data_IF_030587487303
#
_entry.id   IF_030587487303
#
_cell.length_a   1.000
_cell.length_b   1.000
_cell.length_c   1.000
_cell.angle_alpha   90.00
_cell.angle_beta   90.00
_cell.angle_gamma   90.00
#
_symmetry.space_group_name_H-M   'P 1'
#
loop_
_entity.id
_entity.type
_entity.pdbx_description
1 polymer ?
#
# COMPACT_ATOMS: atom_id res chain seq x y z
N UNK A 1 16.52 -8.65 4.13
CA UNK A 1 16.18 -7.98 2.94
C UNK A 1 14.84 -8.76 2.37
N UNK A 2 13.89 -8.42 1.87
CA UNK A 2 13.18 -7.94 2.02
C UNK A 2 12.52 -7.93 0.10
N UNK A 3 12.47 -8.77 -0.32
CA UNK A 3 11.76 -9.38 -2.14
C UNK A 3 10.53 -9.07 -2.16
N UNK A 4 10.10 -8.04 -2.93
CA UNK A 4 8.56 -7.80 -3.19
C UNK A 4 8.65 -8.50 -4.95
N UNK A 5 7.47 -8.96 -4.76
CA UNK A 5 7.08 -9.49 -6.47
C UNK A 5 5.43 -9.76 -6.62
N UNK A 6 5.57 -10.01 -7.76
CA UNK A 6 3.83 -10.11 -8.17
C UNK A 6 3.73 -11.59 -8.95
N UNK A 7 2.58 -12.35 -8.71
CA UNK A 7 2.08 -13.16 -9.02
C UNK A 7 1.00 -13.38 -10.23
N UNK A 8 1.05 -12.05 -10.69
CA UNK A 8 0.01 -11.94 -11.53
C UNK A 8 -1.26 -12.75 -11.76
N UNK A 9 -2.04 -13.02 -10.70
CA UNK A 9 -3.11 -13.81 -11.07
C UNK A 9 -4.25 -12.97 -11.67
N UNK A 10 -5.12 -13.17 -11.92
CA UNK A 10 -6.10 -12.73 -12.72
C UNK A 10 -7.17 -12.38 -11.89
N UNK A 11 -7.77 -11.60 -12.10
CA UNK A 11 -9.21 -11.10 -11.56
C UNK A 11 -10.51 -11.51 -11.79
N UNK A 12 -10.36 -11.60 -13.46
CA UNK A 12 -11.32 -12.10 -13.78
C UNK A 12 -11.05 -13.50 -14.36
N UNK A 13 -11.68 -14.50 -14.18
CA UNK A 13 -11.59 -15.84 -15.47
C UNK A 13 -12.32 -15.45 -16.46
N UNK A 14 -12.46 -14.18 -17.39
CA UNK A 14 -13.11 -14.10 -18.85
C UNK A 14 -11.98 -14.77 -19.48
N UNK A 15 -12.36 -15.61 -20.29
CA UNK A 15 -11.42 -16.58 -21.54
C UNK A 15 -10.21 -15.44 -21.88
N UNK A 16 -9.46 -16.59 -20.80
CA UNK A 16 -8.04 -16.28 -20.52
C UNK A 16 -7.45 -15.99 -22.15
N UNK A 17 -6.81 -14.71 -22.85
CA UNK A 17 -5.82 -15.21 -23.63
C UNK A 17 -4.72 -16.58 -22.82
N UNK A 18 -4.04 -16.84 -23.56
CA UNK A 18 -3.54 -17.77 -23.78
C UNK A 18 -1.80 -17.10 -22.89
N UNK A 19 -1.72 -15.85 -23.15
CA UNK A 19 -0.49 -14.67 -22.61
C UNK A 19 -0.48 -14.24 -21.22
N UNK A 20 -2.08 -14.69 -20.46
CA UNK A 20 -2.82 -13.92 -19.02
C UNK A 20 -2.39 -15.14 -18.51
N UNK A 21 -2.48 -16.61 -18.67
CA UNK A 21 -2.41 -17.48 -18.12
C UNK A 21 -0.88 -18.11 -17.76
N UNK A 22 -0.14 -17.96 -19.16
CA UNK A 22 1.76 -18.13 -19.04
C UNK A 22 2.04 -17.02 -17.87
N UNK A 23 1.30 -15.92 -17.66
CA UNK A 23 1.91 -14.97 -16.51
C UNK A 23 1.39 -15.66 -15.65
N UNK A 24 0.36 -15.79 -15.37
CA UNK A 24 0.08 -16.21 -14.25
C UNK A 24 0.91 -17.79 -13.65
N UNK A 25 0.84 -18.44 -14.59
CA UNK A 25 2.35 -19.69 -14.32
C UNK A 25 3.35 -19.14 -13.49
N UNK A 26 4.17 -18.28 -15.05
CA UNK A 26 4.96 -17.75 -14.35
C UNK A 26 5.34 -16.82 -12.92
N UNK A 27 4.50 -16.62 -12.42
CA UNK A 27 4.30 -16.21 -11.28
C UNK A 27 4.48 -16.70 -10.09
N UNK A 28 3.27 -18.09 -10.10
CA UNK A 28 3.76 -18.87 -9.23
C UNK A 28 4.84 -19.58 -9.27
N UNK A 29 5.66 -19.91 -10.37
CA UNK A 29 6.80 -20.67 -10.52
C UNK A 29 7.85 -20.37 -9.88
N UNK A 30 7.56 -18.30 -9.87
CA UNK A 30 8.75 -17.60 -9.71
C UNK A 30 8.73 -17.50 -7.81
N UNK A 31 6.92 -17.68 -7.20
CA UNK A 31 7.02 -17.99 -5.98
C UNK A 31 7.91 -19.35 -5.76
N UNK A 32 7.13 -20.38 -6.03
CA UNK A 32 7.65 -21.75 -5.54
C UNK A 32 9.62 -21.55 -5.79
N UNK A 33 10.38 -21.02 -6.23
CA UNK A 33 11.81 -21.23 -6.16
C UNK A 33 11.97 -20.22 -5.32
N UNK A 34 11.74 -18.91 -5.09
CA UNK A 34 11.74 -17.94 -4.31
C UNK A 34 12.03 -18.58 -2.72
N UNK A 35 11.10 -19.34 -2.87
CA UNK A 35 10.36 -20.05 -1.44
C UNK A 35 11.21 -21.31 -1.19
N UNK A 36 11.29 -21.91 -2.05
CA UNK A 36 12.52 -23.49 -1.69
C UNK A 36 13.68 -22.48 -1.84
N UNK A 37 14.35 -21.46 -2.77
CA UNK A 37 15.72 -20.59 -2.83
C UNK A 37 16.21 -20.28 -1.15
N UNK A 38 15.28 -19.76 -0.47
CA UNK A 38 15.25 -19.35 0.62
C UNK A 38 14.40 -19.75 2.09
N UNK A 39 13.91 -20.62 1.97
CA UNK A 39 13.23 -21.89 3.03
C UNK A 39 14.10 -21.79 4.69
N UNK A 40 13.90 -21.47 5.19
CA UNK A 40 15.01 -21.57 6.38
C UNK A 40 15.97 -19.81 6.51
N UNK A 41 15.82 -19.56 5.54
CA UNK A 41 16.52 -18.42 5.34
C UNK A 41 15.92 -17.13 6.30
N UNK A 42 16.31 -16.86 7.71
CA UNK A 42 15.74 -16.17 8.88
C UNK A 42 16.03 -14.37 8.06
N UNK A 43 16.86 -14.19 7.01
CA UNK A 43 17.61 -12.60 6.89
C UNK A 43 17.16 -12.21 5.69
N UNK A 44 15.69 -13.23 4.85
CA UNK A 44 15.71 -12.97 3.33
C UNK A 44 13.95 -13.50 3.36
N UNK A 45 13.02 -12.89 3.28
CA UNK A 45 11.77 -12.94 2.56
C UNK A 45 10.71 -12.17 1.70
N UNK A 46 10.18 -13.24 1.30
CA UNK A 46 9.50 -12.89 -0.60
C UNK A 46 7.83 -12.53 0.12
N UNK A 47 7.61 -11.47 -0.24
CA UNK A 47 6.08 -10.85 -0.07
C UNK A 47 5.81 -10.65 -1.66
N UNK A 48 4.64 -11.32 -1.53
CA UNK A 48 3.70 -11.13 -3.38
C UNK A 48 2.52 -10.70 -3.28
N UNK A 49 2.61 -9.66 -4.14
CA UNK A 49 1.48 -9.16 -4.74
C UNK A 49 0.23 -10.32 -4.89
N UNK A 50 -0.46 -9.93 -5.34
CA UNK A 50 -1.78 -10.59 -5.57
C UNK A 50 -1.74 -10.91 -7.06
N UNK A 51 -2.21 -9.13 -7.79
CA UNK A 51 -2.08 -8.97 -8.64
C UNK A 51 -0.42 -8.07 -9.91
N UNK A 52 -0.18 -7.16 -10.35
CA UNK A 52 0.70 -6.66 -10.52
C UNK A 52 0.08 -4.89 -9.74
N UNK A 53 1.28 -4.10 -9.24
CA UNK A 53 1.69 -3.22 -8.45
C UNK A 53 0.56 -2.51 -8.95
N UNK A 54 0.31 -2.42 -9.81
CA UNK A 54 -0.79 -0.89 -10.28
C UNK A 54 -2.53 -1.39 -9.77
N UNK A 55 -2.69 -2.75 -10.26
CA UNK A 55 -3.62 -3.09 -9.89
C UNK A 55 -3.64 -2.95 -8.54
N UNK A 56 -2.97 -3.78 -7.49
CA UNK A 56 -3.18 -3.34 -5.98
C UNK A 56 -3.33 -2.71 -5.70
N UNK A 57 -2.50 -1.39 -5.71
CA UNK A 57 -2.61 0.34 -5.48
C UNK A 57 -3.74 0.40 -5.80
N UNK A 58 -4.44 0.24 -7.09
CA UNK A 58 -6.04 0.96 -7.42
C UNK A 58 -7.14 0.56 -6.35
N UNK A 59 -7.10 -0.84 -6.43
CA UNK A 59 -7.70 -1.46 -5.54
C UNK A 59 -8.35 -0.94 -4.32
N UNK A 60 -6.40 -1.08 -3.64
CA UNK A 60 -6.63 -0.49 -2.21
C UNK A 60 -7.05 0.87 -2.09
N UNK A 61 -6.93 1.54 -3.13
CA UNK A 61 -7.11 3.14 -3.25
C UNK A 61 -9.18 3.19 -3.54
N UNK A 62 -8.99 2.42 -4.33
CA UNK A 62 -10.20 2.31 -5.24
C UNK A 62 -11.65 3.13 -4.40
N UNK A 63 -11.57 2.80 -3.09
CA UNK A 63 -13.49 3.01 -2.29
C UNK A 63 -12.88 4.59 -1.64
N UNK A 64 -11.57 4.71 -1.31
CA UNK A 64 -11.17 5.86 -0.36
C UNK A 64 -10.62 7.07 -0.98
N UNK A 65 -9.96 7.09 -2.09
CA UNK A 65 -8.56 7.88 -2.57
C UNK A 65 -9.30 7.63 -3.99
N UNK A 66 -10.40 7.84 -5.16
CA UNK A 66 -10.42 7.58 -6.06
C UNK A 66 -9.76 9.13 -7.23
N UNK A 67 -9.44 9.82 -6.48
CA UNK A 67 -8.89 11.05 -6.85
C UNK A 67 -8.05 11.03 -7.77
N UNK A 68 -6.87 10.01 -6.88
CA UNK A 68 -5.60 10.01 -7.91
C UNK A 68 -5.51 9.24 -9.05
N UNK A 69 -6.60 8.51 -9.56
CA UNK A 69 -6.66 7.77 -10.52
C UNK A 69 -7.17 8.38 -11.41
N UNK A 70 -8.56 9.48 -11.37
CA UNK A 70 -9.45 10.04 -12.02
C UNK A 70 -8.92 11.46 -12.63
N UNK A 71 -7.51 11.76 -11.72
CA UNK A 71 -6.84 12.71 -12.42
C UNK A 71 -6.36 12.06 -13.53
N UNK A 72 -5.02 11.08 -13.27
CA UNK A 72 -4.21 10.45 -14.42
C UNK A 72 -5.36 10.10 -15.80
N UNK A 73 -6.89 9.57 -15.27
CA UNK A 73 -7.14 9.30 -16.68
C UNK A 73 -7.55 10.64 -17.17
N UNK A 74 -8.34 11.85 -16.86
CA UNK A 74 -7.99 13.16 -17.56
C UNK A 74 -6.80 13.66 -18.24
N UNK A 75 -5.83 13.35 -17.74
CA UNK A 75 -4.51 13.61 -18.60
C UNK A 75 -4.06 12.77 -19.76
N UNK A 76 -4.89 11.22 -19.49
CA UNK A 76 -4.62 10.93 -20.61
C UNK A 76 -5.45 10.81 -21.88
N UNK A 77 -6.65 10.72 -21.46
CA UNK A 77 -7.53 10.53 -22.73
C UNK A 77 -8.18 12.08 -23.11
N UNK A 78 -8.43 12.44 -24.10
CA UNK A 78 -9.20 13.60 -24.72
C UNK A 78 -10.87 13.27 -24.70
N UNK A 79 -10.95 12.09 -24.99
CA UNK A 79 -12.35 12.02 -25.26
C UNK A 79 -13.44 12.03 -24.01
N UNK A 80 -14.18 12.94 -23.99
CA UNK A 80 -15.43 13.00 -22.70
C UNK A 80 -16.09 11.31 -22.50
N UNK A 81 -16.10 10.86 -23.72
CA UNK A 81 -17.06 9.77 -23.55
C UNK A 81 -16.25 8.39 -22.48
N UNK A 82 -15.23 8.73 -23.35
CA UNK A 82 -14.07 7.65 -23.05
C UNK A 82 -13.14 8.29 -21.42
N UNK A 83 -13.31 9.57 -20.81
CA UNK A 83 -12.97 9.87 -19.57
C UNK A 83 -14.40 9.31 -18.46
N UNK A 84 -15.45 9.60 -19.39
CA UNK A 84 -16.92 8.79 -18.08
C UNK A 84 -16.84 7.75 -17.42
N UNK A 85 -16.80 7.07 -18.99
CA UNK A 85 -16.44 5.14 -18.76
C UNK A 85 -15.86 4.86 -17.81
N UNK A 86 -14.77 5.55 -18.16
CA UNK A 86 -13.42 4.92 -17.24
C UNK A 86 -13.43 5.27 -15.94
N UNK A 87 -13.82 6.49 -15.52
CA UNK A 87 -14.32 7.10 -14.09
C UNK A 87 -15.50 6.15 -13.86
N UNK A 88 -16.15 6.26 -14.64
CA UNK A 88 -17.44 5.54 -13.75
C UNK A 88 -16.79 3.35 -13.74
N UNK A 89 -16.08 3.38 -14.65
CA UNK A 89 -15.63 1.66 -13.79
C UNK A 89 -14.91 1.88 -12.48
N UNK A 90 -13.52 2.96 -12.37
CA UNK A 90 -13.41 3.11 -11.06
C UNK A 90 -14.03 3.42 -10.04
N UNK A 91 -15.18 4.55 -10.23
CA UNK A 91 -15.98 5.01 -9.15
C UNK A 91 -17.43 3.56 -8.50
N UNK A 92 -17.66 2.98 -9.61
CA UNK A 92 -18.94 2.08 -8.78
C UNK A 92 -18.75 0.68 -10.04
N UNK A 93 -17.66 0.39 -10.55
CA UNK A 93 -17.50 -0.60 -11.68
C UNK A 93 -17.21 -1.91 -10.71
N UNK A 94 -16.96 -3.14 -11.09
CA UNK A 94 -16.36 -4.34 -9.95
C UNK A 94 -15.18 -4.05 -10.06
N UNK A 95 -14.56 -4.73 -8.80
CA UNK A 95 -13.21 -4.64 -8.99
C UNK A 95 -11.96 -5.39 -10.40
N UNK A 96 -12.91 -6.21 -10.96
CA UNK A 96 -12.26 -6.72 -12.43
C UNK A 96 -12.83 -5.04 -13.26
N UNK A 97 -13.35 -4.36 -13.54
CA UNK A 97 -13.56 -3.53 -14.13
C UNK A 97 -12.63 -2.35 -14.08
N UNK A 98 -12.29 -2.29 -12.84
CA UNK A 98 -11.49 -1.28 -12.38
C UNK A 98 -9.95 -1.47 -12.16
N UNK A 99 -9.31 -2.67 -12.24
CA UNK A 99 -8.20 -4.08 -12.60
C UNK A 99 -7.93 -3.74 -14.16
N UNK A 100 -9.14 -3.57 -15.42
CA UNK A 100 -9.15 -4.00 -16.83
C UNK A 100 -8.92 -2.30 -16.90
N UNK A 101 -9.24 -1.39 -16.59
CA UNK A 101 -9.23 0.03 -16.85
C UNK A 101 -8.03 0.13 -16.25
N UNK A 102 -7.46 0.37 -15.33
CA UNK A 102 -5.58 0.51 -15.23
C UNK A 102 -4.76 -0.13 -16.15
N UNK A 103 -5.28 -1.21 -16.03
CA UNK A 103 -4.04 -2.12 -16.73
C UNK A 103 -4.41 -1.46 -18.56
N UNK A 104 -5.22 -1.00 -18.94
CA UNK A 104 -5.15 -0.11 -20.32
C UNK A 104 -4.68 0.97 -20.02
N UNK A 105 -4.93 1.96 -18.99
CA UNK A 105 -4.44 3.23 -18.17
C UNK A 105 -2.70 3.27 -18.67
N UNK A 106 -2.01 1.65 -17.70
CA UNK A 106 -0.68 1.54 -17.73
C UNK A 106 -0.12 1.13 -18.89
N UNK A 107 -1.17 0.45 -19.74
CA UNK A 107 -0.51 -0.26 -20.66
C UNK A 107 -0.06 1.40 -21.83
N UNK A 108 -1.18 2.39 -22.32
CA UNK A 108 -1.48 3.42 -22.83
C UNK A 108 -0.21 4.61 -22.88
N UNK A 109 -0.08 4.64 -21.38
CA UNK A 109 0.44 5.62 -20.70
C UNK A 109 2.54 4.84 -20.92
N UNK A 110 2.25 3.82 -20.00
CA UNK A 110 3.85 2.80 -20.13
C UNK A 110 3.56 2.95 -18.65
N UNK A 111 3.85 1.77 -17.92
CA UNK A 111 3.59 1.52 -16.83
C UNK A 111 4.29 2.60 -16.17
N UNK A 112 5.97 2.85 -16.63
CA UNK A 112 7.02 3.68 -15.92
C UNK A 112 6.20 5.33 -15.45
N UNK A 113 6.01 5.51 -16.69
CA UNK A 113 4.93 6.99 -17.09
C UNK A 113 3.96 6.81 -16.70
N UNK A 114 3.05 6.10 -15.76
CA UNK A 114 1.51 5.74 -15.40
C UNK A 114 2.05 5.92 -13.79
N UNK A 115 2.71 5.67 -13.37
CA UNK A 115 3.70 5.57 -11.74
C UNK A 115 4.13 6.97 -11.72
N UNK A 116 4.88 7.80 -12.93
CA UNK A 116 5.28 9.17 -12.75
C UNK A 116 4.10 9.91 -12.32
N UNK A 117 3.49 10.04 -13.37
CA UNK A 117 2.30 11.09 -13.27
C UNK A 117 1.06 10.87 -11.82
N UNK A 118 1.21 9.56 -11.60
CA UNK A 118 0.68 9.32 -10.42
C UNK A 118 0.69 9.67 -9.24
N UNK A 119 2.52 9.63 -9.30
CA UNK A 119 2.95 10.41 -8.07
C UNK A 119 3.02 11.64 -7.71
N UNK A 120 2.53 12.24 -8.49
CA UNK A 120 2.50 13.71 -8.41
C UNK A 120 1.01 14.39 -7.52
N UNK A 121 0.32 12.82 -7.53
CA UNK A 121 -1.08 13.20 -7.31
C UNK A 121 -1.39 12.38 -5.60
N UNK A 122 0.10 11.42 -5.36
CA UNK A 122 -0.40 10.88 -4.34
C UNK A 122 0.27 12.13 -2.88
N UNK A 123 -0.81 11.49 -1.59
CA UNK A 123 -0.56 12.51 -0.52
C UNK A 123 -0.79 11.43 0.78
N UNK A 124 -0.79 12.33 1.75
CA UNK A 124 -0.33 11.72 3.34
C UNK A 124 -1.96 10.54 3.42
N UNK A 125 -2.95 10.48 3.06
CA UNK A 125 -4.05 9.92 2.53
C UNK A 125 -4.17 8.61 1.74
N UNK A 126 -3.34 8.57 1.32
CA UNK A 126 -3.00 6.96 0.27
C UNK A 126 -2.94 5.89 0.98
N UNK A 127 -3.45 4.79 0.65
CA UNK A 127 -3.85 3.45 1.09
C UNK A 127 -2.40 2.88 0.50
N UNK A 128 -1.44 2.07 1.06
CA UNK A 128 -0.18 1.35 0.70
C UNK A 128 -0.92 -0.17 0.89
N UNK A 129 -0.50 -1.05 -0.08
CA UNK A 129 -1.02 -2.72 -0.36
C UNK A 129 -0.10 -3.19 0.86
N UNK A 130 -1.13 -4.04 1.66
CA UNK A 130 -0.41 -4.57 2.38
C UNK A 130 0.91 -5.56 2.49
N UNK A 131 0.94 -6.37 1.54
CA UNK A 131 2.25 -6.94 1.03
C UNK A 131 3.48 -5.86 1.15
N UNK A 132 3.41 -4.76 0.86
CA UNK A 132 4.77 -3.53 0.66
C UNK A 132 4.75 -3.48 2.38
N UNK A 133 3.45 -3.10 2.81
CA UNK A 133 3.87 -2.60 4.45
C UNK A 133 4.39 -3.63 5.06
N UNK A 134 4.12 -4.88 4.95
CA UNK A 134 4.89 -6.10 5.49
C UNK A 134 6.24 -6.64 5.15
N UNK A 135 6.68 -6.27 4.03
CA UNK A 135 7.99 -5.82 3.43
C UNK A 135 8.64 -5.20 4.33
N UNK A 136 8.16 -3.54 4.22
CA UNK A 136 8.85 -2.94 5.28
C UNK A 136 9.18 -3.20 6.68
N UNK A 137 8.19 -3.47 6.99
CA UNK A 137 8.29 -4.21 8.25
C UNK A 137 9.35 -5.11 8.71
N UNK A 138 9.32 -5.99 7.73
CA UNK A 138 10.52 -7.08 7.71
C UNK A 138 11.73 -6.74 7.78
N UNK A 139 11.75 -5.67 6.79
CA UNK A 139 12.87 -4.96 6.27
C UNK A 139 13.82 -4.00 7.24
N UNK A 140 12.87 -3.24 8.07
CA UNK A 140 12.87 -2.85 9.09
C UNK A 140 13.60 -3.45 10.82
N UNK A 141 13.13 -4.44 10.62
CA UNK A 141 12.61 -5.04 12.00
C UNK A 141 14.20 -5.07 13.25
N UNK A 142 15.36 -5.11 12.67
CA UNK A 142 16.42 -4.93 13.27
C UNK A 142 16.92 -3.72 13.67
N UNK A 143 16.13 -2.89 13.54
CA UNK A 143 16.42 -1.15 13.34
C UNK A 143 14.85 -0.27 13.90
N UNK A 144 13.83 -0.57 14.11
CA UNK A 144 12.46 -0.04 13.79
C UNK A 144 12.57 -0.21 15.41
N UNK A 145 11.97 0.88 16.21
CA UNK A 145 12.75 0.98 17.83
C UNK A 145 11.25 1.99 18.47
N UNK A 146 11.03 2.20 19.46
CA UNK A 146 9.84 3.03 20.03
C UNK A 146 10.26 4.38 19.39
N UNK A 147 11.26 4.69 19.58
CA UNK A 147 11.56 6.41 19.29
C UNK A 147 11.40 6.78 17.97
N UNK A 148 11.50 5.62 16.87
CA UNK A 148 11.47 5.86 15.06
C UNK A 148 9.88 6.03 15.14
N UNK A 149 9.31 4.68 15.57
CA UNK A 149 7.61 4.95 15.35
C UNK A 149 6.94 6.06 16.20
N UNK A 150 7.43 6.47 17.26
CA UNK A 150 7.09 7.53 17.83
C UNK A 150 7.36 8.79 16.70
N UNK A 151 8.47 8.93 16.17
CA UNK A 151 8.81 10.02 15.49
C UNK A 151 7.49 9.81 14.22
N UNK A 152 7.17 8.44 13.45
CA UNK A 152 6.27 8.27 12.22
C UNK A 152 4.90 8.70 12.77
N UNK A 153 4.52 8.23 14.33
CA UNK A 153 3.72 8.64 14.82
C UNK A 153 3.30 10.59 14.38
N UNK A 154 4.27 10.93 15.29
CA UNK A 154 4.20 12.30 15.38
C UNK A 154 3.84 13.10 14.08
N UNK A 155 5.12 12.55 13.14
CA UNK A 155 5.30 13.06 11.59
C UNK A 155 3.32 12.74 10.70
N UNK A 156 3.00 12.11 11.23
CA UNK A 156 1.52 11.59 10.59
C UNK A 156 0.49 12.18 11.09
N UNK A 157 0.59 12.44 12.87
CA UNK A 157 -0.53 13.39 13.22
C UNK A 157 -0.07 14.77 12.48
N UNK A 158 1.05 15.81 12.26
CA UNK A 158 0.98 16.72 11.95
C UNK A 158 0.47 16.70 10.45
N UNK A 159 0.15 15.81 9.98
CA UNK A 159 -0.92 15.73 8.06
C UNK A 159 -2.14 15.98 8.50
N UNK A 160 -2.42 15.56 9.77
CA UNK A 160 -4.10 15.39 10.21
C UNK A 160 -4.55 17.35 10.19
N UNK A 161 -6.14 17.79 10.30
CA UNK A 161 -6.52 18.93 10.52
C UNK A 161 -6.50 19.01 11.92
N UNK A 162 -6.55 19.98 12.50
CA UNK A 162 -6.65 20.49 13.29
C UNK A 162 -7.96 20.78 14.15
N UNK A 163 -8.33 19.09 14.52
CA UNK A 163 -9.31 18.82 15.44
C UNK A 163 -9.42 19.21 16.68
N UNK A 164 -9.80 19.07 18.03
CA UNK A 164 -9.39 19.23 19.42
C UNK A 164 -8.86 18.21 20.07
N UNK A 165 -9.06 16.80 19.04
CA UNK A 165 -8.58 15.36 19.77
C UNK A 165 -7.26 15.40 19.16
N UNK A 166 -6.49 15.51 17.81
CA UNK A 166 -5.77 15.97 17.31
C UNK A 166 -4.44 16.90 17.72
N UNK A 167 -4.71 17.84 18.45
CA UNK A 167 -4.15 19.02 19.33
C UNK A 167 -3.58 18.71 20.78
N UNK A 168 -4.83 17.90 21.14
CA UNK A 168 -4.53 17.03 22.61
C UNK A 168 -3.51 16.06 22.31
N UNK A 169 -3.54 15.37 21.27
CA UNK A 169 -2.82 14.41 20.88
C UNK A 169 -1.46 14.83 20.55
N UNK A 170 -0.91 15.69 19.80
CA UNK A 170 0.35 16.52 19.33
C UNK A 170 0.39 16.90 20.58
N UNK A 171 0.03 17.85 21.91
CA UNK A 171 0.30 18.49 22.94
C UNK A 171 1.35 17.07 23.76
N UNK A 172 0.52 16.27 24.11
CA UNK A 172 1.21 15.38 24.50
C UNK A 172 1.98 14.36 24.22
N UNK A 173 2.41 14.46 22.81
CA UNK A 173 3.16 14.35 22.04
C UNK A 173 4.86 14.79 22.55
N UNK A 174 4.60 15.94 22.51
CA UNK A 174 5.43 17.25 22.42
C UNK A 174 6.51 16.88 24.24
N UNK A 175 5.43 16.41 24.56
CA UNK A 175 5.98 16.36 26.38
C UNK A 175 6.80 15.11 26.45
N UNK A 176 6.76 14.01 25.69
CA UNK A 176 7.14 12.93 26.43
C UNK A 176 8.40 12.25 26.33
N UNK A 177 9.08 11.61 27.41
CA UNK A 177 10.53 11.38 27.33
C UNK A 177 10.76 10.60 27.92
N UNK A 178 9.31 9.25 28.04
CA UNK A 178 9.45 8.27 29.04
C UNK A 178 9.22 7.51 27.90
N UNK A 179 9.49 6.05 28.22
CA UNK A 179 9.37 4.81 26.69
C UNK A 179 8.18 4.22 27.42
N UNK A 180 7.72 3.96 28.15
CA UNK A 180 6.55 3.54 28.16
C UNK A 180 5.43 4.27 28.01
N UNK A 181 5.58 6.02 27.86
CA UNK A 181 4.70 6.81 28.15
C UNK A 181 4.36 7.14 26.38
N UNK A 182 5.60 6.90 25.70
CA UNK A 182 5.59 6.67 24.09
C UNK A 182 4.71 5.41 23.27
N UNK A 183 4.79 4.20 24.56
CA UNK A 183 3.91 3.41 23.94
C UNK A 183 2.76 3.21 24.33
N UNK A 184 2.45 3.95 24.88
CA UNK A 184 0.96 4.37 25.14
C UNK A 184 0.20 5.29 24.28
N UNK A 185 0.87 6.41 24.20
CA UNK A 185 0.62 7.39 22.63
C UNK A 185 0.53 6.71 21.95
N UNK A 186 1.52 5.77 20.95
CA UNK A 186 1.32 5.05 19.83
C UNK A 186 0.13 4.52 19.74
N UNK A 187 0.31 3.36 21.13
CA UNK A 187 -1.12 2.64 21.30
C UNK A 187 -2.71 3.73 20.98
N UNK A 188 -2.70 4.78 21.42
CA UNK A 188 -3.78 5.83 21.13
C UNK A 188 -3.96 6.18 20.11
N UNK A 189 -2.86 6.37 19.31
CA UNK A 189 -2.80 6.83 17.57
C UNK A 189 -3.47 5.47 16.83
N UNK A 190 -2.96 4.70 17.35
CA UNK A 190 -3.39 2.85 16.73
C UNK A 190 -5.08 2.88 16.75
N UNK A 191 -5.47 3.22 17.94
CA UNK A 191 -7.05 3.03 18.08
C UNK A 191 -7.92 4.18 17.56
N UNK A 192 -7.41 5.60 17.45
CA UNK A 192 -8.07 6.72 17.32
C UNK A 192 -7.77 6.64 15.54
N UNK A 193 -6.77 6.35 15.28
CA UNK A 193 -6.48 6.28 13.48
C UNK A 193 -6.24 4.80 12.73
N UNK A 194 -7.21 3.89 12.97
CA UNK A 194 -6.71 2.68 12.41
C UNK A 194 -6.86 2.46 10.54
N UNK A 195 -7.36 3.47 9.90
CA UNK A 195 -7.20 3.17 8.41
C UNK A 195 -5.79 4.30 8.16
N UNK A 196 -5.19 4.59 9.03
CA UNK A 196 -4.08 5.77 8.98
C UNK A 196 -2.84 4.88 8.18
N UNK A 197 -1.71 4.97 7.57
CA UNK A 197 -0.34 4.33 7.29
C UNK A 197 -0.12 3.40 8.29
N UNK A 198 0.43 4.31 8.94
CA UNK A 198 1.37 4.08 10.00
C UNK A 198 0.74 3.17 10.95
N UNK A 199 -0.35 2.94 11.45
CA UNK A 199 -1.35 2.21 12.40
C UNK A 199 -1.14 0.85 11.54
N UNK A 200 -1.33 0.75 9.96
CA UNK A 200 -1.67 -0.50 9.08
C UNK A 200 -0.43 -1.11 9.43
N UNK A 201 0.71 -0.07 9.16
CA UNK A 201 2.39 -0.61 9.69
C UNK A 201 2.67 -0.85 10.63
N UNK A 202 2.53 -0.40 11.72
CA UNK A 202 2.22 -1.31 13.17
C UNK A 202 2.01 -2.56 13.40
N UNK A 203 0.61 -2.93 12.75
CA UNK A 203 0.32 -4.37 12.12
C UNK A 203 0.97 -5.46 12.22
N UNK A 204 1.76 -4.99 10.66
CA UNK A 204 3.04 -5.87 10.36
C UNK A 204 4.35 -5.55 11.07
N UNK A 205 4.71 -4.88 11.72
CA UNK A 205 5.34 -4.55 13.00
C UNK A 205 5.34 -5.61 14.00
N UNK A 206 4.30 -5.34 14.07
CA UNK A 206 4.10 -6.44 15.49
C UNK A 206 4.01 -7.90 15.24
N UNK A 207 4.43 -7.83 13.84
CA UNK A 207 4.74 -9.90 14.03
C UNK A 207 5.89 -9.78 13.23
N UNK A 208 6.82 -8.88 13.27
CA UNK A 208 8.50 -9.37 12.81
C UNK A 208 9.48 -8.35 14.34
N UNK A 209 8.96 -7.90 14.95
CA UNK A 209 9.65 -7.13 15.52
C UNK A 209 9.60 -7.22 16.96
N UNK A 210 10.24 -8.48 17.61
CA UNK A 210 10.08 -8.76 19.25
C UNK A 210 10.26 -7.72 20.21
N UNK A 211 11.05 -6.92 19.90
CA UNK A 211 11.85 -5.44 20.67
C UNK A 211 11.14 -4.58 20.51
N UNK A 212 10.00 -3.92 20.17
CA UNK A 212 8.82 -3.08 19.95
C UNK A 212 8.30 -3.12 20.91
N UNK A 213 7.51 -4.75 21.10
CA UNK A 213 6.68 -4.95 21.64
C UNK A 213 7.24 -5.18 23.37
N UNK A 214 8.60 -5.35 23.80
CA UNK A 214 9.23 -5.29 25.19
C UNK A 214 9.62 -4.18 25.81
#
# INVERSE_FOLDING_TARGET
CAIVTDKDVQIVESTSSFYKMQAQERGESRKEKLETLYDRNIWVKSFYAPHTLEIDFALTNNRQNKKYINEVIELNYSRDCTIKEHKYNIDTGSDADCANTILMLARDMGKGWYATILSNYIDSAVCIPQYILAAIAFASREIINVDIIFKMVEYSLNQYEETQDSIKLKEKFQMLTDVTDKKCCIQNFRDAYEDNVVSKLLIEVDKYCESWCK
#
